data_IF_655038664439
#
_entry.id   IF_655038664439
#
_cell.length_a   1.000
_cell.length_b   1.000
_cell.length_c   1.000
_cell.angle_alpha   90.00
_cell.angle_beta   90.00
_cell.angle_gamma   90.00
#
_symmetry.space_group_name_H-M   'P 1'
#
loop_
_entity.id
_entity.type
_entity.pdbx_description
1 polymer ?
#
# COMPACT_ATOMS: atom_id res chain seq x y z
N UNK A 1 -1.13 -49.35 -6.90
CA UNK A 1 -0.55 -47.90 -7.63
C UNK A 1 -0.75 -46.90 -7.86
N UNK A 2 -2.57 -46.90 -8.09
CA UNK A 2 -3.15 -45.90 -8.80
C UNK A 2 -3.39 -44.86 -7.45
N UNK A 3 -3.63 -45.32 -6.37
CA UNK A 3 -3.79 -44.27 -4.87
C UNK A 3 -2.56 -43.90 -4.46
N UNK A 4 -1.45 -44.33 -4.95
CA UNK A 4 -0.06 -43.22 -4.54
C UNK A 4 0.26 -42.07 -5.38
N UNK A 5 -0.08 -42.22 -6.42
CA UNK A 5 -0.44 -41.44 -7.67
C UNK A 5 -0.89 -40.03 -7.34
N UNK A 6 -2.29 -40.34 -6.69
CA UNK A 6 -3.25 -39.17 -6.13
C UNK A 6 -2.72 -38.63 -5.13
N UNK A 7 -1.51 -39.07 -3.67
CA UNK A 7 -1.02 -39.00 -2.80
C UNK A 7 0.18 -37.61 -3.32
N UNK A 8 0.93 -38.02 -4.31
CA UNK A 8 1.90 -37.21 -5.09
C UNK A 8 1.40 -36.08 -5.76
N UNK A 9 -0.37 -36.32 -5.93
CA UNK A 9 -0.60 -35.13 -6.94
C UNK A 9 -1.35 -33.70 -5.88
N UNK A 10 -1.95 -34.98 -4.71
CA UNK A 10 -2.11 -33.58 -3.33
C UNK A 10 -1.43 -33.02 -3.04
N UNK A 11 0.18 -33.53 -2.98
CA UNK A 11 1.28 -32.84 -2.18
C UNK A 11 1.91 -31.69 -3.04
N UNK A 12 1.82 -32.18 -4.50
CA UNK A 12 2.12 -30.87 -5.57
C UNK A 12 1.47 -29.75 -5.31
N UNK A 13 0.46 -29.89 -5.21
CA UNK A 13 -0.36 -28.76 -4.68
C UNK A 13 -0.78 -27.45 -3.29
N UNK A 14 0.04 -28.39 -2.65
CA UNK A 14 0.32 -27.97 -1.21
C UNK A 14 1.71 -27.37 -1.34
N UNK A 15 2.62 -27.41 -2.35
CA UNK A 15 4.21 -27.00 -2.08
C UNK A 15 3.99 -25.21 -2.54
N UNK A 16 2.15 -24.77 -2.66
CA UNK A 16 2.68 -23.25 -2.66
C UNK A 16 3.74 -22.28 -1.40
N UNK A 17 4.98 -22.64 -1.35
CA UNK A 17 5.31 -21.32 -0.69
C UNK A 17 5.49 -20.28 -0.84
N UNK A 18 4.92 -19.68 -0.09
CA UNK A 18 4.90 -18.23 0.10
C UNK A 18 6.39 -17.75 -0.80
N UNK A 19 5.58 -16.99 -2.45
CA UNK A 19 6.33 -16.32 -3.40
C UNK A 19 7.47 -15.25 -3.45
N UNK A 20 7.33 -14.77 -1.56
CA UNK A 20 8.27 -13.70 -1.37
C UNK A 20 8.07 -14.35 0.27
N UNK A 21 9.51 -13.75 0.88
CA UNK A 21 9.71 -13.77 2.17
C UNK A 21 9.67 -12.46 2.99
N UNK A 22 8.89 -13.08 4.32
CA UNK A 22 8.18 -11.77 4.99
C UNK A 22 9.59 -11.25 5.70
N UNK A 23 9.64 -9.64 5.12
CA UNK A 23 10.52 -9.16 5.74
C UNK A 23 11.30 -8.73 7.46
N UNK A 24 12.38 -8.86 8.00
CA UNK A 24 12.22 -9.04 9.45
C UNK A 24 12.00 -7.66 9.84
N UNK A 25 11.68 -6.73 9.33
CA UNK A 25 11.19 -5.33 9.94
C UNK A 25 10.09 -4.98 8.80
N UNK A 26 9.07 -5.93 9.05
CA UNK A 26 8.05 -5.80 8.29
C UNK A 26 7.01 -4.31 9.12
N UNK A 27 6.59 -3.46 8.40
CA UNK A 27 6.18 -2.05 9.34
C UNK A 27 4.83 -2.76 9.43
N UNK A 28 4.02 -2.69 9.96
CA UNK A 28 2.99 -2.84 10.54
C UNK A 28 1.52 -2.29 9.50
N UNK A 29 0.29 -2.76 9.24
CA UNK A 29 -0.35 -2.14 7.87
C UNK A 29 -1.17 -0.78 8.33
N UNK A 30 -1.35 -0.43 9.78
CA UNK A 30 -1.99 0.69 9.74
C UNK A 30 -0.62 2.19 9.95
N UNK A 31 0.34 1.52 10.08
CA UNK A 31 1.66 2.30 9.68
C UNK A 31 1.89 2.54 8.33
N UNK A 32 2.01 1.94 7.62
CA UNK A 32 1.99 1.45 6.44
C UNK A 32 0.79 2.38 5.97
N UNK A 33 -0.56 2.20 6.10
CA UNK A 33 -1.60 3.20 5.71
C UNK A 33 -1.52 4.92 6.32
N UNK A 34 -0.94 5.10 7.36
CA UNK A 34 -0.77 6.35 7.77
C UNK A 34 0.55 7.05 6.85
N UNK A 35 1.99 6.18 6.50
CA UNK A 35 2.58 6.49 5.80
C UNK A 35 2.20 7.22 4.26
N UNK A 36 1.54 6.10 3.86
CA UNK A 36 0.80 6.11 2.63
C UNK A 36 -0.22 7.38 2.56
N UNK A 37 -1.08 8.02 3.35
CA UNK A 37 -1.56 8.84 3.52
C UNK A 37 -0.76 10.14 3.19
N UNK A 38 0.37 10.16 4.41
CA UNK A 38 1.38 11.26 4.66
C UNK A 38 2.30 11.28 2.96
N UNK A 39 2.39 10.73 2.67
CA UNK A 39 3.51 10.61 1.43
C UNK A 39 2.00 11.44 0.33
N UNK A 40 0.82 11.11 -0.04
CA UNK A 40 -0.18 11.38 -0.91
C UNK A 40 0.11 13.13 -0.50
N UNK A 41 0.06 13.59 0.82
CA UNK A 41 -0.07 14.96 1.08
C UNK A 41 1.26 15.84 0.49
N UNK A 42 2.33 15.13 0.87
CA UNK A 42 3.33 15.59 0.72
C UNK A 42 3.15 15.40 -1.02
N UNK A 43 3.18 14.69 -1.51
CA UNK A 43 3.04 15.04 -3.25
C UNK A 43 2.24 16.00 -3.64
N UNK A 44 1.50 16.03 -3.01
CA UNK A 44 1.02 17.90 -3.24
C UNK A 44 1.50 19.30 -3.41
N UNK A 45 2.53 18.44 -2.39
CA UNK A 45 3.42 20.17 -2.23
C UNK A 45 4.81 20.81 -3.48
N UNK A 46 4.41 19.54 -4.66
CA UNK A 46 5.00 20.36 -5.79
C UNK A 46 4.33 20.81 -7.09
N UNK A 47 3.10 21.24 -6.40
CA UNK A 47 2.03 22.30 -7.00
C UNK A 47 2.08 23.58 -6.58
N UNK A 48 2.96 23.66 -5.55
CA UNK A 48 3.84 25.15 -4.50
C UNK A 48 4.78 25.45 -4.61
N UNK A 49 5.69 24.48 -4.76
CA UNK A 49 6.95 24.07 -4.77
C UNK A 49 7.88 23.34 -6.05
N UNK A 50 7.68 23.69 -7.40
CA UNK A 50 7.63 22.89 -8.13
C UNK A 50 9.36 22.65 -8.67
N UNK A 51 10.33 23.77 -7.87
CA UNK A 51 11.83 23.14 -8.51
C UNK A 51 12.24 22.80 -6.87
N UNK A 52 11.32 21.95 -6.08
CA UNK A 52 12.22 21.64 -4.75
C UNK A 52 12.33 20.34 -4.57
N UNK A 53 13.16 19.41 -4.22
CA UNK A 53 13.58 18.30 -4.05
C UNK A 53 12.17 17.39 -2.73
N UNK A 54 11.70 16.76 -3.37
CA UNK A 54 10.33 16.07 -2.64
C UNK A 54 11.12 15.29 -1.78
N UNK A 55 12.28 14.44 -2.01
CA UNK A 55 12.89 13.70 -1.38
C UNK A 55 13.06 13.93 -0.01
N UNK A 56 13.16 15.08 0.57
CA UNK A 56 13.17 15.71 1.87
C UNK A 56 11.71 15.46 2.18
N UNK A 57 11.07 15.95 1.66
CA UNK A 57 9.16 15.16 2.29
C UNK A 57 9.50 13.89 2.66
N UNK A 58 9.69 13.43 1.48
CA UNK A 58 9.57 11.67 1.85
C UNK A 58 10.71 11.18 3.01
N UNK A 59 11.67 11.85 3.07
CA UNK A 59 12.53 11.34 4.66
C UNK A 59 11.98 12.07 5.55
N UNK A 60 11.18 13.37 5.27
CA UNK A 60 10.48 13.61 7.04
C UNK A 60 9.43 12.78 6.97
N UNK A 61 8.46 12.18 6.24
CA UNK A 61 7.75 11.32 6.51
C UNK A 61 8.05 10.43 7.31
N UNK A 62 8.81 9.60 6.20
CA UNK A 62 9.25 8.21 6.99
C UNK A 62 10.10 8.43 8.22
N UNK A 63 10.60 9.79 8.71
CA UNK A 63 11.30 9.95 9.87
C UNK A 63 9.93 10.06 11.02
N UNK A 64 9.30 10.71 11.25
CA UNK A 64 8.39 11.03 11.80
C UNK A 64 7.54 9.43 12.06
N UNK A 65 7.36 8.71 11.17
CA UNK A 65 6.99 7.07 11.41
C UNK A 65 7.94 6.13 11.88
N UNK A 66 9.15 6.75 12.10
CA UNK A 66 10.70 5.96 12.84
C UNK A 66 10.63 4.66 11.60
N UNK A 67 10.47 4.94 10.50
CA UNK A 67 10.53 3.54 9.51
C UNK A 67 11.82 4.22 8.56
N UNK A 68 12.59 3.23 8.41
CA UNK A 68 13.96 3.34 7.56
C UNK A 68 13.30 2.96 5.81
N UNK A 69 14.00 3.82 5.03
CA UNK A 69 13.80 3.54 3.75
C UNK A 69 13.61 2.18 2.84
N UNK A 70 14.81 1.22 3.57
CA UNK A 70 14.73 -0.14 3.34
C UNK A 70 13.87 -0.73 4.14
N UNK A 71 13.23 -0.57 4.99
CA UNK A 71 12.24 -0.96 5.75
C UNK A 71 10.77 -0.82 5.00
N UNK A 72 10.21 0.66 4.27
CA UNK A 72 9.72 0.59 3.61
C UNK A 72 9.44 0.01 2.15
N UNK A 73 10.42 0.17 1.76
CA UNK A 73 10.41 -0.61 0.25
C UNK A 73 10.10 -1.82 0.26
N UNK A 74 10.84 -2.75 1.31
CA UNK A 74 10.65 -4.46 1.66
C UNK A 74 9.22 -4.83 1.95
N UNK A 75 8.22 -3.79 3.04
CA UNK A 75 6.96 -3.92 3.37
C UNK A 75 6.24 -3.51 2.41
N UNK A 76 6.67 -2.92 1.40
CA UNK A 76 5.58 -2.25 0.23
C UNK A 76 5.87 -3.94 -1.02
N UNK A 77 6.30 -4.02 -1.49
CA UNK A 77 6.69 -5.22 -2.14
C UNK A 77 6.19 -6.11 -1.62
N UNK A 78 6.48 -6.56 -0.17
CA UNK A 78 5.81 -7.31 0.74
C UNK A 78 4.06 -7.76 0.40
N UNK A 79 3.98 -6.39 0.56
CA UNK A 79 1.84 -6.17 0.30
C UNK A 79 1.50 -6.24 -0.87
N UNK A 80 2.83 -5.51 -1.72
CA UNK A 80 1.63 -5.84 -2.89
C UNK A 80 1.42 -7.24 -3.37
N UNK A 81 2.86 -8.29 -3.27
CA UNK A 81 2.46 -9.16 -4.22
C UNK A 81 1.70 -10.06 -2.81
N UNK A 82 1.70 -10.41 -1.69
CA UNK A 82 0.71 -10.70 -1.31
C UNK A 82 -1.06 -10.17 -1.09
N UNK A 83 -1.19 -8.97 -2.09
CA UNK A 83 -2.51 -8.53 -2.65
C UNK A 83 -2.92 -8.10 -1.34
N UNK A 84 -2.13 -7.14 -0.55
CA UNK A 84 -2.85 -6.58 0.34
C UNK A 84 -3.16 -4.74 0.45
N UNK A 85 -2.02 -4.50 -0.32
CA UNK A 85 -2.22 -3.48 -0.61
C UNK A 85 -3.82 -2.26 -0.62
N UNK A 86 -4.75 -3.08 -1.32
CA UNK A 86 -6.08 -2.69 -1.56
C UNK A 86 -6.35 -1.95 -0.19
N UNK A 87 -6.33 -3.34 1.15
CA UNK A 87 -6.29 -2.89 2.29
C UNK A 87 -6.08 -1.32 2.57
N UNK A 88 -4.67 -1.71 2.53
CA UNK A 88 -4.12 -0.64 3.07
C UNK A 88 -4.10 1.20 2.81
N UNK A 89 -4.19 1.02 0.88
CA UNK A 89 -4.67 2.31 0.43
C UNK A 89 -6.64 2.52 0.61
N UNK A 90 -7.11 1.94 1.24
CA UNK A 90 -8.18 1.97 1.59
C UNK A 90 -8.50 3.12 2.88
N UNK A 91 -7.49 2.17 4.11
CA UNK A 91 -7.26 2.83 5.01
C UNK A 91 -6.88 4.21 5.24
N UNK A 92 -5.84 4.22 4.27
CA UNK A 92 -4.65 5.17 3.95
C UNK A 92 -6.37 6.72 3.45
N UNK A 93 -7.36 5.83 2.55
CA UNK A 93 -8.03 7.12 2.09
C UNK A 93 -9.30 7.99 3.55
N UNK A 94 -9.21 6.63 4.22
CA UNK A 94 -9.94 6.66 5.30
C UNK A 94 -9.47 8.17 6.42
N UNK A 95 -8.05 7.67 6.51
CA UNK A 95 -7.36 8.56 7.01
C UNK A 95 -6.93 10.07 6.78
N UNK A 96 -6.58 10.05 5.52
CA UNK A 96 -6.93 11.56 4.67
C UNK A 96 -8.78 12.27 4.54
N UNK A 97 -9.53 11.26 4.44
CA UNK A 97 -10.64 12.15 4.66
C UNK A 97 -11.21 12.54 5.73
N UNK A 98 -10.27 12.04 7.56
CA UNK A 98 -10.56 12.06 8.51
C UNK A 98 -9.56 13.10 8.84
N UNK A 99 -8.76 13.53 8.16
CA UNK A 99 -7.45 14.65 8.53
C UNK A 99 -8.13 16.30 6.92
N UNK A 100 -8.91 15.60 6.42
CA UNK A 100 -10.22 16.98 5.78
C UNK A 100 -11.38 16.26 5.17
N UNK A 101 -12.09 16.17 6.49
CA UNK A 101 -13.50 16.25 5.98
C UNK A 101 -14.34 16.36 5.04
N UNK A 102 -14.01 17.85 4.05
CA UNK A 102 -14.45 18.54 3.05
C UNK A 102 -14.09 17.92 1.94
N UNK A 103 -13.05 16.71 1.79
CA UNK A 103 -13.18 15.75 0.85
C UNK A 103 -13.77 15.07 0.56
N UNK A 104 -14.28 14.67 1.80
CA UNK A 104 -15.87 13.43 1.28
C UNK A 104 -16.58 13.75 0.04
N UNK A 105 -17.25 14.79 0.25
CA UNK A 105 -17.97 15.58 -0.72
C UNK A 105 -17.71 15.11 -2.14
N UNK A 106 -16.22 15.84 -2.38
CA UNK A 106 -15.51 16.10 -3.42
C UNK A 106 -14.93 14.31 -4.07
N UNK A 107 -14.64 13.73 -2.89
CA UNK A 107 -14.76 12.25 -3.66
C UNK A 107 -15.98 11.28 -4.08
N UNK A 108 -16.88 11.64 -3.20
CA UNK A 108 -18.14 10.74 -3.67
C UNK A 108 -18.67 11.68 -4.54
N UNK A 109 -18.31 12.85 -5.07
CA UNK A 109 -18.92 13.50 -6.35
C UNK A 109 -18.29 12.69 -7.58
N UNK A 110 -17.01 12.92 -7.59
CA UNK A 110 -15.84 12.14 -8.55
C UNK A 110 -16.33 10.81 -8.65
N UNK A 111 -16.56 9.84 -8.08
CA UNK A 111 -16.92 8.35 -7.95
C UNK A 111 -18.32 8.53 -8.72
N UNK A 112 -19.48 8.61 -8.22
CA UNK A 112 -20.37 9.30 -9.16
C UNK A 112 -20.47 9.68 -10.49
N UNK A 113 -19.59 10.74 -11.11
CA UNK A 113 -19.24 11.20 -12.52
C UNK A 113 -18.64 10.18 -12.89
N UNK A 114 -17.36 9.11 -12.67
CA UNK A 114 -16.61 8.26 -13.53
C UNK A 114 -16.81 6.90 -13.96
N UNK A 115 -18.22 6.66 -12.71
CA UNK A 115 -18.36 5.14 -12.68
C UNK A 115 -17.48 4.42 -11.55
N UNK A 116 -18.04 3.29 -11.90
CA UNK A 116 -16.89 2.31 -10.16
C UNK A 116 -15.75 2.58 -10.68
N UNK A 117 -14.78 3.11 -9.96
CA UNK A 117 -13.39 3.38 -10.28
C UNK A 117 -12.45 2.39 -10.86
N UNK A 118 -12.26 2.45 -11.93
CA UNK A 118 -11.41 1.47 -12.82
C UNK A 118 -10.08 1.75 -11.31
N UNK A 119 -9.44 0.39 -10.91
CA UNK A 119 -8.50 0.05 -9.71
C UNK A 119 -7.44 0.81 -10.37
N UNK A 120 -6.62 1.70 -9.88
CA UNK A 120 -5.44 2.66 -10.13
C UNK A 120 -4.20 1.15 -9.39
N UNK A 121 -4.64 0.31 -10.33
CA UNK A 121 -3.66 -0.83 -10.32
C UNK A 121 -3.45 -2.19 -11.99
N UNK A 122 -2.72 -1.44 -12.48
CA UNK A 122 -2.70 -2.26 -14.22
C UNK A 122 -1.37 -2.90 -13.79
#
# INVERSE_FOLDING_TARGET
>A
MKKLIFIFVLLGMFSCSDYIDKPKNLIDKDVMAEIIADLAINDQAIFVYPDKNMEAGTRAVLKSHKVKSDDFVESFKYYVIKEEMDGITNDAQEILLRKDPKADKYVKDKLKQNGAVVPLVR
#
